data_IF_618917751177
#
_entry.id   IF_618917751177
#
_cell.length_a   1.000
_cell.length_b   1.000
_cell.length_c   1.000
_cell.angle_alpha   90.00
_cell.angle_beta   90.00
_cell.angle_gamma   90.00
#
_symmetry.space_group_name_H-M   'P 1'
#
loop_
_entity.id
_entity.type
_entity.pdbx_description
1 polymer ?
#
# COMPACT_ATOMS: atom_id res chain seq x y z
N UNK A 1 11.50 26.09 34.47
CA UNK A 1 11.50 25.15 33.03
C UNK A 1 10.46 24.40 32.44
N UNK A 2 10.13 24.89 31.39
CA UNK A 2 8.46 23.95 30.98
C UNK A 2 8.55 22.60 31.14
N UNK A 3 7.87 22.01 31.89
CA UNK A 3 7.85 20.43 31.73
C UNK A 3 6.67 19.86 30.23
N UNK A 4 7.99 20.03 29.17
CA UNK A 4 7.18 19.50 27.78
C UNK A 4 7.11 18.04 28.27
N UNK A 5 5.80 17.69 29.01
CA UNK A 5 5.16 15.93 28.89
C UNK A 5 3.88 16.31 27.19
N UNK A 6 5.43 16.18 26.49
CA UNK A 6 4.30 15.60 25.53
C UNK A 6 4.03 14.06 25.25
N UNK A 7 2.90 13.72 25.94
CA UNK A 7 1.84 13.25 26.02
C UNK A 7 2.00 11.69 24.93
N UNK A 8 2.40 10.70 25.24
CA UNK A 8 2.11 9.33 24.72
C UNK A 8 1.32 9.31 24.11
N UNK A 9 0.42 9.99 24.14
CA UNK A 9 -0.96 9.96 23.30
C UNK A 9 -0.53 9.94 22.27
N UNK A 10 -0.37 11.83 22.05
CA UNK A 10 0.32 12.53 21.08
C UNK A 10 1.10 11.78 19.85
N UNK A 11 2.60 11.14 20.68
CA UNK A 11 3.20 10.33 19.64
C UNK A 11 2.57 9.16 18.80
N UNK A 12 1.49 8.20 19.95
CA UNK A 12 0.80 7.21 19.21
C UNK A 12 -0.08 7.37 18.03
N UNK A 13 -0.75 8.44 17.94
CA UNK A 13 -1.87 8.93 17.14
C UNK A 13 -1.02 9.71 15.96
N UNK A 14 0.50 10.12 15.84
CA UNK A 14 1.61 10.89 14.85
C UNK A 14 1.72 9.53 13.97
N UNK A 15 2.41 8.98 15.07
CA UNK A 15 2.91 7.01 14.36
C UNK A 15 1.78 6.52 13.87
N UNK A 16 0.50 6.45 14.39
CA UNK A 16 -0.21 5.65 13.58
C UNK A 16 -1.13 6.53 12.00
N UNK A 17 -0.93 7.70 12.25
CA UNK A 17 -1.28 8.54 10.95
C UNK A 17 -0.66 8.10 10.14
N UNK A 18 1.09 8.26 10.62
CA UNK A 18 2.15 8.00 9.84
C UNK A 18 2.48 6.68 9.27
N UNK A 19 1.85 5.29 9.95
CA UNK A 19 2.09 4.10 9.45
C UNK A 19 0.77 3.76 8.22
N UNK A 20 -0.44 4.39 9.08
CA UNK A 20 -1.42 4.64 8.04
C UNK A 20 -1.27 5.07 6.64
N UNK A 21 -0.62 6.24 6.73
CA UNK A 21 -0.04 6.86 5.44
C UNK A 21 1.05 6.05 5.17
N UNK A 22 2.12 5.96 5.34
CA UNK A 22 3.01 4.38 4.85
C UNK A 22 2.28 3.47 4.71
N UNK A 23 1.59 2.80 4.84
CA UNK A 23 0.63 1.89 4.77
C UNK A 23 -0.41 2.07 3.08
N UNK A 24 -0.70 2.92 3.32
CA UNK A 24 -1.24 3.79 1.82
C UNK A 24 -0.50 3.78 0.72
N UNK A 25 0.33 4.29 1.07
CA UNK A 25 1.53 4.48 0.42
C UNK A 25 2.46 3.46 -0.25
N UNK A 26 2.35 1.95 0.52
CA UNK A 26 3.48 1.06 0.03
C UNK A 26 1.95 -0.02 -0.08
N UNK A 27 0.88 0.23 -0.07
CA UNK A 27 -0.24 -0.86 -0.42
C UNK A 27 -0.40 -1.60 -1.80
N UNK A 28 0.45 -0.62 -2.87
CA UNK A 28 0.68 -1.46 -4.26
C UNK A 28 1.97 -2.11 -4.32
N UNK A 29 2.63 -2.15 -3.39
CA UNK A 29 4.01 -2.70 -3.08
C UNK A 29 3.63 -4.51 -2.39
N UNK A 30 3.19 -4.02 -1.02
CA UNK A 30 2.33 -5.10 -0.44
C UNK A 30 1.89 -6.42 -1.31
N UNK A 31 0.66 -5.36 -2.13
CA UNK A 31 -0.45 -6.20 -3.32
C UNK A 31 0.00 -7.02 -4.47
N UNK A 32 1.36 -6.24 -4.81
CA UNK A 32 2.60 -7.26 -5.68
C UNK A 32 2.75 -8.27 -4.99
N UNK A 33 3.29 -8.51 -3.85
CA UNK A 33 4.17 -9.12 -2.99
C UNK A 33 3.49 -9.99 -3.07
N UNK A 34 2.09 -10.27 -2.40
CA UNK A 34 0.79 -11.15 -2.17
C UNK A 34 0.74 -11.92 -3.50
N UNK A 35 0.68 -10.75 -4.68
CA UNK A 35 0.50 -11.31 -6.34
C UNK A 35 1.49 -12.71 -6.31
N UNK A 36 2.62 -12.25 -6.37
CA UNK A 36 3.70 -13.08 -6.80
C UNK A 36 3.99 -14.51 -5.94
N UNK A 37 3.25 -14.42 -4.68
CA UNK A 37 3.55 -15.59 -4.01
C UNK A 37 1.94 -16.52 -4.46
N UNK A 38 1.09 -15.62 -4.80
CA UNK A 38 -0.28 -16.45 -5.57
C UNK A 38 0.07 -17.00 -6.92
N UNK A 39 1.29 -16.29 -7.66
CA UNK A 39 1.23 -16.36 -9.12
C UNK A 39 2.06 -17.50 -9.41
N UNK A 40 3.27 -17.65 -8.43
CA UNK A 40 3.75 -18.88 -8.17
C UNK A 40 3.71 -20.31 -7.91
N UNK A 41 2.24 -20.43 -7.01
CA UNK A 41 1.38 -21.86 -6.43
C UNK A 41 0.50 -21.94 -7.52
N UNK A 42 -0.24 -20.84 -8.22
CA UNK A 42 -1.32 -20.97 -9.02
C UNK A 42 -1.06 -21.35 -10.82
N UNK A 43 0.38 -20.64 -10.73
CA UNK A 43 1.10 -20.70 -12.19
C UNK A 43 2.76 -21.21 -12.10
N UNK A 44 2.72 -22.52 -11.67
CA UNK A 44 4.07 -22.42 -11.31
C UNK A 44 4.53 -23.24 -12.68
N UNK A 45 4.21 -23.29 -13.92
CA UNK A 45 5.45 -22.96 -15.08
C UNK A 45 5.57 -21.77 -15.59
N UNK A 46 4.69 -20.83 -15.71
CA UNK A 46 4.36 -19.87 -16.35
C UNK A 46 4.39 -18.39 -15.10
N UNK A 47 4.54 -19.01 -13.91
CA UNK A 47 4.53 -17.76 -12.73
C UNK A 47 5.03 -16.42 -13.19
N UNK A 48 6.21 -16.50 -14.04
CA UNK A 48 6.97 -15.18 -14.28
C UNK A 48 6.04 -14.10 -15.09
N UNK A 49 5.24 -14.65 -16.19
CA UNK A 49 4.48 -13.98 -16.63
C UNK A 49 3.27 -13.81 -16.12
N UNK A 50 2.54 -14.73 -15.23
CA UNK A 50 1.24 -14.13 -14.50
C UNK A 50 1.77 -13.41 -13.13
N UNK A 51 2.96 -13.33 -12.78
CA UNK A 51 3.66 -12.27 -11.95
C UNK A 51 3.28 -10.51 -12.69
N UNK A 52 3.92 -10.90 -13.96
CA UNK A 52 4.23 -9.97 -14.71
C UNK A 52 2.54 -9.23 -14.92
N UNK A 53 1.74 -9.47 -15.29
CA UNK A 53 0.41 -9.22 -15.86
C UNK A 53 -0.29 -8.89 -14.51
N UNK A 54 -0.03 -9.57 -13.30
CA UNK A 54 -0.75 -9.31 -12.45
C UNK A 54 -0.59 -7.90 -11.67
N UNK A 55 0.93 -7.73 -11.25
CA UNK A 55 2.13 -6.11 -10.97
C UNK A 55 1.41 -5.23 -11.98
N UNK A 56 1.47 -5.57 -13.28
CA UNK A 56 0.49 -4.28 -13.96
C UNK A 56 -0.67 -3.86 -13.85
N UNK A 57 -1.58 -5.26 -13.61
CA UNK A 57 -2.88 -4.55 -13.30
C UNK A 57 -3.06 -4.37 -11.97
N UNK A 58 -2.24 -4.38 -11.03
CA UNK A 58 -2.10 -3.81 -9.23
C UNK A 58 -1.98 -2.51 -9.84
N UNK A 59 -0.75 -2.39 -10.25
CA UNK A 59 -0.57 -0.67 -10.67
C UNK A 59 -1.55 0.08 -11.29
N UNK A 60 -1.81 -0.15 -12.04
CA UNK A 60 -2.89 0.52 -13.02
C UNK A 60 -4.00 0.42 -12.29
N UNK A 61 -4.70 -0.50 -11.71
CA UNK A 61 -5.89 -0.28 -10.63
C UNK A 61 -5.62 0.75 -9.42
N UNK A 62 -4.50 0.95 -9.04
CA UNK A 62 -3.88 2.10 -8.23
C UNK A 62 -3.77 3.22 -8.41
N UNK A 63 -3.36 3.49 -10.00
CA UNK A 63 -3.57 4.68 -10.05
C UNK A 63 -4.74 4.86 -10.92
N UNK A 64 -5.77 4.57 -11.27
CA UNK A 64 -7.06 4.68 -11.41
C UNK A 64 -7.84 5.08 -10.52
N UNK A 65 -7.72 4.25 -9.41
CA UNK A 65 -8.57 4.02 -7.93
C UNK A 65 -7.91 5.58 -6.99
N UNK A 66 -6.03 5.72 -7.42
CA UNK A 66 -5.81 7.34 -6.80
C UNK A 66 -6.76 8.38 -7.60
N UNK A 67 -6.57 8.25 -8.69
CA UNK A 67 -7.05 9.23 -9.95
C UNK A 67 -8.82 9.39 -9.64
N UNK A 68 -9.52 8.41 -9.74
CA UNK A 68 -10.96 8.83 -9.03
C UNK A 68 -11.02 9.48 -8.08
N UNK A 69 -10.48 9.13 -6.77
CA UNK A 69 -10.02 9.59 -5.54
C UNK A 69 -9.90 10.93 -5.56
N UNK A 70 -8.97 11.42 -6.28
CA UNK A 70 -8.71 12.96 -6.50
C UNK A 70 -9.53 13.69 -7.18
N UNK A 71 -10.21 12.90 -8.47
CA UNK A 71 -11.42 13.22 -8.71
C UNK A 71 -12.67 13.43 -8.06
N UNK A 72 -13.12 12.82 -6.91
CA UNK A 72 -14.29 13.29 -6.30
C UNK A 72 -13.84 13.87 -5.04
N UNK A 73 -13.02 14.53 -4.79
CA UNK A 73 -12.28 15.21 -3.62
C UNK A 73 -12.83 17.02 -3.96
N UNK A 74 -12.15 16.91 -5.53
CA UNK A 74 -12.52 18.63 -6.15
C UNK A 74 -14.81 18.63 -6.40
#
# INVERSE_FOLDING_TARGET
MKNKTFSKGWFKNLFYVFIKELLWSNMPVVAIFIWGIVSVYLFPDEWWIASLIGSIVIVVLFLVLTYLSERKKS
#
